data_IF_832794481687
#
_entry.id   IF_832794481687
#
_cell.length_a   1.000
_cell.length_b   1.000
_cell.length_c   1.000
_cell.angle_alpha   90.00
_cell.angle_beta   90.00
_cell.angle_gamma   90.00
#
_symmetry.space_group_name_H-M   'P 1'
#
loop_
_entity.id
_entity.type
_entity.pdbx_description
1 polymer ?
#
# COMPACT_ATOMS: atom_id res chain seq x y z
N UNK A 1 -15.66 11.41 -3.01
CA UNK A 1 -14.37 10.76 -2.80
C UNK A 1 -13.78 11.62 -3.37
N UNK A 2 -13.12 11.71 -5.07
CA UNK A 2 -12.31 12.10 -5.77
C UNK A 2 -12.17 13.73 -5.46
N UNK A 3 -13.11 14.71 -5.48
CA UNK A 3 -12.77 16.01 -4.55
C UNK A 3 -12.29 16.08 -3.85
N UNK A 4 -12.52 15.33 -2.31
CA UNK A 4 -12.22 14.79 -1.03
C UNK A 4 -10.44 14.83 -0.91
N UNK A 5 -10.36 13.54 -1.87
CA UNK A 5 -8.68 13.45 -2.24
C UNK A 5 -7.96 14.77 -2.95
N UNK A 6 -8.54 15.28 -4.00
CA UNK A 6 -8.14 16.45 -4.41
C UNK A 6 -7.19 17.67 -3.38
N UNK A 7 -8.68 17.95 -2.25
CA UNK A 7 -8.38 18.80 -1.24
C UNK A 7 -7.31 18.39 -0.31
N UNK A 8 -7.33 16.87 0.22
CA UNK A 8 -6.22 16.36 0.67
C UNK A 8 -4.46 16.99 0.04
N UNK A 9 -4.41 16.14 -0.75
CA UNK A 9 -3.10 16.12 -1.31
C UNK A 9 -2.96 18.03 -1.71
N UNK A 10 -3.87 18.73 -2.01
CA UNK A 10 -3.38 20.01 -1.82
C UNK A 10 -3.25 20.58 -0.55
N UNK A 11 -3.69 20.21 0.04
CA UNK A 11 -3.57 20.64 1.48
C UNK A 11 -2.07 20.17 1.88
N UNK A 12 -1.94 18.89 1.65
CA UNK A 12 -0.36 18.36 2.48
C UNK A 12 0.56 18.35 1.23
N UNK A 13 0.19 19.02 0.18
CA UNK A 13 1.55 19.41 -0.98
C UNK A 13 1.91 18.11 -1.87
N UNK A 14 0.79 16.92 -2.15
CA UNK A 14 1.18 15.93 -3.11
C UNK A 14 0.62 16.17 -4.51
N UNK A 15 1.42 15.78 -4.75
CA UNK A 15 0.73 15.31 -6.44
C UNK A 15 -0.44 14.64 -6.18
N UNK A 16 -1.32 14.97 -7.73
CA UNK A 16 -2.16 13.63 -7.61
C UNK A 16 -2.32 14.25 -9.10
N UNK A 17 -3.36 13.47 -10.04
CA UNK A 17 -3.82 13.43 -11.09
C UNK A 17 -4.97 12.63 -10.95
N UNK A 18 -5.70 12.95 -11.48
CA UNK A 18 -7.20 11.88 -11.68
C UNK A 18 -8.56 12.33 -12.72
N UNK A 19 -8.63 11.25 -13.21
CA UNK A 19 -8.80 10.26 -12.64
C UNK A 19 -7.72 9.23 -12.92
N UNK A 20 -7.41 8.05 -11.95
CA UNK A 20 -6.29 7.45 -12.44
C UNK A 20 -6.73 6.92 -14.16
N UNK A 21 -5.66 6.72 -14.85
CA UNK A 21 -5.61 5.88 -15.78
C UNK A 21 -6.62 4.46 -16.11
N UNK A 22 -7.03 3.59 -15.10
CA UNK A 22 -7.69 2.87 -15.01
C UNK A 22 -8.11 2.80 -13.63
N UNK A 23 -9.79 2.61 -13.17
CA UNK A 23 -9.56 2.67 -12.48
C UNK A 23 -11.12 1.63 -12.01
N UNK A 24 -11.09 0.17 -10.93
CA UNK A 24 -10.25 0.22 -10.31
C UNK A 24 -8.71 -0.23 -11.07
N UNK A 25 -7.91 -0.34 -10.18
CA UNK A 25 -6.24 -1.07 -10.52
C UNK A 25 -6.52 -1.80 -10.14
N UNK A 26 -5.51 -3.46 -10.75
CA UNK A 26 -5.15 -4.47 -10.43
C UNK A 26 -4.29 -4.38 -9.24
N UNK A 27 -4.24 -4.58 -8.18
CA UNK A 27 -3.14 -4.25 -7.32
C UNK A 27 -2.70 -5.20 -6.80
N UNK A 28 -2.85 -6.67 -7.50
CA UNK A 28 -2.34 -8.16 -6.84
C UNK A 28 -1.15 -8.47 -6.57
N UNK A 29 -0.41 -7.95 -7.80
CA UNK A 29 1.42 -8.13 -7.76
C UNK A 29 2.11 -6.99 -7.44
N UNK A 30 1.33 -5.79 -7.20
CA UNK A 30 2.12 -4.95 -6.22
C UNK A 30 1.64 -5.73 -4.73
N UNK A 31 0.96 -6.22 -4.61
CA UNK A 31 1.03 -6.62 -3.08
C UNK A 31 1.70 -7.50 -2.73
N UNK A 32 1.91 -8.45 -3.61
CA UNK A 32 2.78 -9.76 -3.67
C UNK A 32 4.57 -9.65 -3.46
N UNK A 33 4.57 -8.31 -4.43
CA UNK A 33 6.02 -7.63 -4.23
C UNK A 33 6.57 -6.90 -2.72
N UNK A 34 5.18 -5.97 -2.28
CA UNK A 34 5.02 -5.46 -1.29
C UNK A 34 5.60 -6.17 -0.38
N UNK A 35 4.98 -7.61 -0.10
CA UNK A 35 4.99 -8.31 0.70
C UNK A 35 6.56 -9.58 1.21
N UNK A 36 7.06 -9.34 -0.43
CA UNK A 36 8.10 -10.16 -0.05
C UNK A 36 9.58 -8.52 0.28
N UNK A 37 8.95 -7.78 0.14
CA UNK A 37 10.04 -7.03 0.44
C UNK A 37 10.06 -6.12 2.26
N UNK A 38 9.59 -6.52 2.73
CA UNK A 38 9.68 -6.48 4.41
C UNK A 38 10.94 -6.86 4.73
N UNK A 39 11.60 -8.34 4.85
CA UNK A 39 12.63 -8.33 4.97
C UNK A 39 14.08 -7.73 4.66
N UNK A 40 13.92 -7.06 3.63
CA UNK A 40 14.87 -6.29 2.54
C UNK A 40 14.73 -4.68 3.11
N UNK A 41 13.45 -4.46 3.63
CA UNK A 41 13.34 -3.12 4.07
C UNK A 41 12.52 -2.04 3.15
N UNK A 42 12.58 -2.60 2.05
CA UNK A 42 12.55 -1.48 0.97
C UNK A 42 10.41 -0.99 0.14
N UNK A 43 9.94 -2.11 1.32
CA UNK A 43 8.56 -2.40 1.23
C UNK A 43 7.47 -0.66 1.32
N UNK A 44 7.72 -0.36 2.39
CA UNK A 44 7.88 1.08 2.70
C UNK A 44 7.95 2.02 1.52
N UNK A 45 9.18 2.16 0.90
CA UNK A 45 9.32 2.91 -0.59
C UNK A 45 8.87 2.11 -1.66
N UNK A 46 9.17 1.60 -1.49
CA UNK A 46 8.05 0.21 -2.89
C UNK A 46 6.45 0.67 -3.15
N UNK A 47 6.11 0.90 -1.66
CA UNK A 47 4.32 1.01 -1.66
C UNK A 47 4.20 2.61 -2.15
N UNK A 48 4.65 3.43 -1.43
CA UNK A 48 4.61 5.02 -1.64
C UNK A 48 5.13 5.05 -3.49
N UNK A 49 6.08 4.26 -4.28
CA UNK A 49 6.46 4.58 -5.69
C UNK A 49 5.30 4.42 -6.05
N UNK A 50 4.89 3.01 -5.74
CA UNK A 50 3.31 2.49 -6.49
C UNK A 50 2.59 3.08 -6.48
N UNK A 51 1.73 4.15 -5.16
CA UNK A 51 0.82 4.87 -4.86
C UNK A 51 1.10 6.30 -5.76
N UNK A 52 2.04 6.64 -6.35
CA UNK A 52 2.62 7.76 -6.93
C UNK A 52 2.93 7.44 -8.57
N UNK A 53 2.75 6.28 -8.90
CA UNK A 53 2.85 6.10 -10.04
C UNK A 53 1.57 6.10 -10.88
N UNK A 54 0.75 5.16 -9.70
CA UNK A 54 -1.05 5.18 -10.03
C UNK A 54 -1.75 6.63 -10.20
N UNK A 55 -1.64 7.20 -8.92
CA UNK A 55 -2.18 8.52 -8.91
C UNK A 55 -1.63 10.16 -9.03
N UNK A 56 -0.49 9.84 -9.37
CA UNK A 56 0.44 11.42 -9.73
C UNK A 56 0.72 11.06 -11.37
N UNK A 57 1.45 10.01 -11.70
CA UNK A 57 2.16 9.31 -12.50
C UNK A 57 1.08 8.89 -13.65
N UNK A 58 -0.23 8.77 -13.59
CA UNK A 58 -0.85 8.18 -14.62
C UNK A 58 -0.35 6.78 -15.00
N UNK A 59 0.26 6.08 -14.52
CA UNK A 59 0.70 4.79 -15.15
C UNK A 59 -0.01 3.18 -14.51
N UNK A 60 -0.08 2.55 -15.66
CA UNK A 60 -0.64 1.27 -14.77
C UNK A 60 0.01 0.34 -13.95
N UNK A 61 -0.61 0.22 -12.52
CA UNK A 61 0.55 -0.62 -11.65
C UNK A 61 0.17 -2.22 -11.58
N UNK A 62 -1.00 -2.28 -12.76
CA UNK A 62 -1.55 -3.93 -13.10
C UNK A 62 0.17 -4.01 -14.46
N UNK A 63 0.85 -3.54 -14.43
CA UNK A 63 1.72 -3.57 -15.52
C UNK A 63 2.78 -4.22 -15.11
N UNK A 64 3.82 -5.09 -15.83
CA UNK A 64 4.69 -5.87 -14.93
C UNK A 64 5.98 -4.72 -15.60
N UNK A 65 6.06 -3.67 -16.77
CA UNK A 65 7.01 -2.81 -16.75
C UNK A 65 7.28 -1.98 -16.08
N UNK A 66 5.72 -0.90 -15.45
CA UNK A 66 5.86 -0.22 -14.51
C UNK A 66 6.31 -0.58 -13.06
N UNK A 67 5.86 -1.81 -12.95
CA UNK A 67 6.32 -2.53 -11.31
C UNK A 67 8.09 -2.99 -11.33
N UNK A 68 8.81 -3.09 -12.64
CA UNK A 68 10.18 -3.38 -12.68
C UNK A 68 11.11 -2.28 -12.63
N UNK A 69 10.50 -1.16 -13.28
CA UNK A 69 11.11 0.56 -13.02
C UNK A 69 11.02 1.13 -11.96
N UNK A 70 9.52 0.41 -11.24
CA UNK A 70 10.22 0.87 -9.79
C UNK A 70 10.61 0.10 -8.93
N UNK A 71 11.27 -1.31 -8.87
CA UNK A 71 11.86 -1.79 -8.43
C UNK A 71 13.47 -1.56 -8.78
N UNK A 72 13.49 -1.56 -9.88
CA UNK A 72 15.20 -0.93 -10.60
C UNK A 72 15.14 0.49 -9.83
N UNK A 73 15.00 1.63 -9.79
CA UNK A 73 15.09 2.68 -8.93
C UNK A 73 14.86 2.52 -7.78
N UNK A 74 14.46 1.54 -6.90
CA UNK A 74 15.08 1.50 -5.70
C UNK A 74 16.26 0.25 -5.38
N UNK A 75 17.08 0.24 -6.78
CA UNK A 75 18.32 -0.91 -6.43
C UNK A 75 17.99 -1.75 -6.17
N UNK A 76 16.41 -2.86 -6.13
CA UNK A 76 15.88 -3.73 -6.07
C UNK A 76 16.50 -4.83 -7.48
N UNK A 77 16.68 -5.91 -7.15
CA UNK A 77 16.80 -6.97 -8.40
C UNK A 77 15.36 -7.13 -8.46
N UNK A 78 14.69 -6.91 -9.53
CA UNK A 78 13.76 -7.44 -10.72
C UNK A 78 13.01 -8.45 -10.81
N UNK A 79 14.07 -9.16 -11.15
CA UNK A 79 14.48 -10.42 -11.76
C UNK A 79 14.05 -11.61 -10.71
N UNK A 80 14.81 -11.54 -9.46
CA UNK A 80 14.26 -11.71 -8.34
C UNK A 80 13.38 -11.91 -7.56
N UNK A 81 13.11 -10.38 -7.18
CA UNK A 81 12.00 -10.11 -6.99
C UNK A 81 10.49 -10.60 -7.06
N UNK A 82 10.51 -10.62 -8.35
CA UNK A 82 9.32 -11.38 -9.27
C UNK A 82 9.08 -12.73 -8.77
N UNK A 83 10.27 -12.98 -9.11
CA UNK A 83 10.36 -14.66 -9.22
C UNK A 83 9.83 -15.34 -7.17
N UNK A 84 10.50 -14.30 -6.87
CA UNK A 84 9.65 -14.67 -5.22
C UNK A 84 8.61 -13.91 -4.88
N UNK A 85 7.70 -13.37 -5.54
CA UNK A 85 6.65 -12.88 -5.47
C UNK A 85 5.59 -13.59 -6.16
N UNK A 86 5.94 -14.66 -7.33
CA UNK A 86 5.18 -15.50 -7.67
C UNK A 86 5.17 -17.13 -7.45
N UNK A 87 6.10 -17.25 -6.18
CA UNK A 87 5.96 -18.38 -5.73
C UNK A 87 4.64 -18.55 -4.82
N UNK A 88 4.18 -20.08 -4.50
CA UNK A 88 3.15 -20.30 -4.22
C UNK A 88 3.26 -20.14 -2.65
N UNK A 89 3.94 -19.89 -1.98
CA UNK A 89 4.07 -20.07 -0.66
C UNK A 89 3.94 -18.15 -0.23
N UNK A 90 4.45 -16.99 -1.21
CA UNK A 90 4.25 -15.82 -1.16
C UNK A 90 2.61 -15.85 -1.51
N UNK A 91 2.00 -16.35 -2.33
CA UNK A 91 0.62 -16.07 -2.49
C UNK A 91 -0.37 -16.80 -1.54
N UNK A 92 0.08 -17.79 -0.59
CA UNK A 92 -0.66 -18.14 0.31
C UNK A 92 -0.56 -17.53 1.30
N UNK A 93 0.80 -16.35 1.90
CA UNK A 93 1.30 -15.50 2.62
C UNK A 93 0.25 -14.83 2.84
N UNK A 94 0.13 -13.74 1.39
CA UNK A 94 -0.61 -12.26 1.09
C UNK A 94 -2.59 -13.05 1.54
N UNK A 95 -2.49 -14.19 1.07
CA UNK A 95 -4.04 -14.65 1.24
C UNK A 95 -3.94 -14.82 3.22
N UNK A 96 -3.42 -15.41 3.85
CA UNK A 96 -3.63 -15.58 5.08
C UNK A 96 -3.28 -13.70 5.71
N UNK A 97 -2.81 -13.13 5.27
CA UNK A 97 -2.59 -11.32 5.82
C UNK A 97 -3.81 -11.18 5.66
N UNK A 98 -4.59 -11.35 4.13
CA UNK A 98 -5.66 -10.50 3.79
C UNK A 98 -7.08 -11.57 4.75
N UNK A 99 -7.05 -12.58 5.01
CA UNK A 99 -8.10 -13.61 6.01
C UNK A 99 -8.08 -12.71 7.39
N UNK A 100 -6.74 -12.58 7.86
CA UNK A 100 -6.36 -11.90 9.06
C UNK A 100 -7.12 -10.51 9.35
N UNK A 101 -6.58 -9.71 8.64
CA UNK A 101 -7.43 -8.56 8.15
C UNK A 101 -8.76 -8.50 8.67
N UNK A 102 -9.24 -9.29 7.64
CA UNK A 102 -10.97 -9.68 7.57
C UNK A 102 -11.32 -9.99 9.02
N UNK A 103 -10.67 -10.92 10.13
CA UNK A 103 -10.34 -11.93 10.72
C UNK A 103 -10.67 -10.10 11.85
N UNK A 104 -9.84 -9.57 12.19
CA UNK A 104 -10.04 -8.10 12.88
C UNK A 104 -11.12 -6.91 12.46
N UNK A 105 -11.53 -7.66 11.58
CA UNK A 105 -12.55 -6.97 11.46
C UNK A 105 -12.53 -5.62 10.24
N UNK A 106 -11.22 -5.40 9.62
CA UNK A 106 -10.62 -4.58 8.82
C UNK A 106 -11.77 -4.43 7.40
N UNK A 107 -12.60 -3.41 7.07
CA UNK A 107 -13.09 -2.98 6.02
C UNK A 107 -13.36 -2.27 5.08
N UNK A 108 -12.28 -1.49 5.19
CA UNK A 108 -11.74 -0.40 4.63
C UNK A 108 -10.04 -0.18 5.02
N UNK A 109 -9.52 1.18 3.64
CA UNK A 109 -8.21 1.48 4.09
C UNK A 109 -8.55 2.98 3.86
N UNK A 110 -7.40 3.78 4.76
CA UNK A 110 -6.73 3.25 5.48
C UNK A 110 -7.56 2.73 6.69
N UNK A 111 -6.85 1.99 7.37
CA UNK A 111 -6.91 0.92 8.85
C UNK A 111 -5.47 1.44 9.73
N UNK A 112 -5.91 1.83 10.95
CA UNK A 112 -5.28 1.36 11.63
C UNK A 112 -5.19 0.41 13.42
N UNK A 113 -4.68 -0.25 13.55
CA UNK A 113 -4.60 -1.16 14.54
C UNK A 113 -3.98 -0.89 15.32
N UNK A 114 -4.00 -0.51 17.10
CA UNK A 114 -3.39 -0.10 17.60
C UNK A 114 -4.23 -1.85 19.34
N UNK A 115 -3.46 -2.87 19.07
CA UNK A 115 -4.11 -4.13 20.16
C UNK A 115 -5.12 -4.29 19.56
N UNK A 116 -6.45 -4.53 20.02
CA UNK A 116 -8.06 -4.55 19.55
C UNK A 116 -8.38 -3.45 19.28
N UNK A 117 -7.72 -2.46 19.48
CA UNK A 117 -8.73 -0.84 18.38
C UNK A 117 -8.37 -0.83 17.06
N UNK A 118 -9.65 -0.84 16.77
CA UNK A 118 -9.32 -0.52 15.25
C UNK A 118 -9.95 1.02 14.98
N UNK A 119 -9.25 1.53 14.35
CA UNK A 119 -9.23 3.25 13.30
C UNK A 119 -9.59 3.34 11.91
N UNK A 120 -10.46 3.56 11.33
CA UNK A 120 -10.61 3.78 9.89
C UNK A 120 -11.30 5.16 9.55
N UNK A 121 -9.85 5.34 8.63
CA UNK A 121 -10.25 6.63 7.89
C UNK A 121 -8.77 7.56 8.23
N UNK A 122 -8.75 8.33 7.56
CA UNK A 122 -7.50 8.57 6.82
C UNK A 122 -7.23 10.12 8.21
N UNK A 123 -8.64 10.39 8.39
CA UNK A 123 -8.95 11.53 9.28
C UNK A 123 -9.09 10.95 10.48
N UNK A 124 -8.24 9.81 11.28
CA UNK A 124 -8.26 8.85 12.31
C UNK A 124 -6.85 8.47 12.53
N UNK A 125 -5.92 8.97 11.83
CA UNK A 125 -4.48 8.62 11.81
C UNK A 125 -4.10 9.63 13.28
N UNK A 126 -4.48 10.97 13.56
CA UNK A 126 -3.58 11.65 14.76
C UNK A 126 -4.78 10.93 15.95
N UNK A 127 -5.52 10.19 15.61
CA UNK A 127 -6.05 9.76 16.80
C UNK A 127 -5.74 8.51 17.33
N UNK A 128 -5.38 7.71 16.09
CA UNK A 128 -4.55 6.42 16.21
C UNK A 128 -3.16 6.49 16.92
N UNK A 129 -2.46 7.14 16.77
CA UNK A 129 -1.41 7.96 16.92
C UNK A 129 -1.29 7.85 18.32
N UNK A 130 -2.40 9.15 19.51
CA UNK A 130 -2.27 9.31 20.42
C UNK A 130 -2.94 8.44 21.02
N UNK A 131 -3.70 7.58 20.80
CA UNK A 131 -3.80 6.25 21.33
C UNK A 131 -2.63 5.26 21.76
N UNK A 132 -2.04 5.36 20.44
CA UNK A 132 -0.92 4.18 20.99
C UNK A 132 0.25 4.98 21.95
N UNK A 133 0.28 6.26 22.04
CA UNK A 133 1.02 7.02 22.57
C UNK A 133 0.60 7.09 23.63
N UNK A 134 -0.69 6.22 24.50
CA UNK A 134 -1.09 5.99 26.01
C UNK A 134 -0.70 5.21 26.80
N UNK A 135 0.30 5.22 27.87
CA UNK A 135 0.69 4.14 28.03
C UNK A 135 -0.77 3.50 29.01
N UNK A 136 -0.56 2.01 28.57
CA UNK A 136 -1.63 0.91 28.86
C UNK A 136 -1.15 0.59 30.81
N UNK A 137 -2.50 0.96 31.19
CA UNK A 137 -2.25 0.76 32.90
C UNK A 137 -1.82 -0.96 33.16
#
# INVERSE_FOLDING_TARGET
MWRDLERICQADGLALALPPVRFPQNGLKAARLALIGEPGGWTPAFTRAVFAANYAEQKDIGDNATLRTILAALGVDDDAAFAAANTPENKDALKRQTEEAAARGLFGAPSFTIGDELFWGNDRLEAALKWAATPKA
#
